data_IF_686956366030
#
_entry.id   IF_686956366030
#
_cell.length_a   1.000
_cell.length_b   1.000
_cell.length_c   1.000
_cell.angle_alpha   90.00
_cell.angle_beta   90.00
_cell.angle_gamma   90.00
#
_symmetry.space_group_name_H-M   'P 1'
#
loop_
_entity.id
_entity.type
_entity.pdbx_description
1 polymer ?
#
# COMPACT_ATOMS: atom_id res chain seq x y z
N UNK A 1 7.01 21.43 4.90
CA UNK A 1 6.96 20.57 5.77
C UNK A 1 6.13 19.00 5.03
N UNK A 2 6.46 17.85 5.44
CA UNK A 2 5.76 16.90 4.79
C UNK A 2 4.38 16.93 5.42
N UNK A 3 3.44 16.44 4.84
CA UNK A 3 2.10 16.14 5.11
C UNK A 3 2.03 14.58 5.73
N UNK A 4 1.16 14.84 6.93
CA UNK A 4 0.89 13.48 7.99
C UNK A 4 -0.34 13.23 7.49
N UNK A 5 -0.70 11.38 7.22
CA UNK A 5 -2.03 11.03 6.62
C UNK A 5 -1.90 9.75 7.67
N UNK A 6 -2.96 9.93 9.05
CA UNK A 6 -3.14 8.78 10.03
C UNK A 6 -4.61 7.74 9.53
N UNK A 7 -4.74 7.03 8.85
CA UNK A 7 -5.56 6.35 8.49
C UNK A 7 -6.29 4.96 8.90
N UNK A 8 -6.78 4.58 9.60
CA UNK A 8 -7.64 3.64 10.24
C UNK A 8 -9.04 3.03 9.60
N UNK A 9 -8.78 1.24 9.70
CA UNK A 9 -9.53 1.31 8.65
C UNK A 9 -9.76 -0.66 9.44
N UNK A 10 -10.91 -1.00 8.47
CA UNK A 10 -11.43 -2.58 9.07
C UNK A 10 -11.24 -3.23 7.99
N UNK A 11 -10.70 -4.42 7.52
CA UNK A 11 -10.49 -4.75 5.95
C UNK A 11 -11.42 -6.35 6.09
N UNK A 12 -12.20 -6.53 6.04
CA UNK A 12 -12.88 -8.10 5.82
C UNK A 12 -12.10 -9.37 5.36
N UNK A 13 -10.83 -9.63 5.75
CA UNK A 13 -10.42 -10.99 5.37
C UNK A 13 -9.24 -11.42 6.85
N UNK A 14 -8.56 -12.21 6.71
CA UNK A 14 -7.99 -12.54 7.55
C UNK A 14 -6.33 -11.87 7.28
N UNK A 15 -6.17 -11.88 8.57
CA UNK A 15 -4.72 -11.09 8.91
C UNK A 15 -3.08 -11.75 7.85
N UNK A 16 -3.17 -12.71 7.98
CA UNK A 16 -2.23 -13.09 7.33
C UNK A 16 -2.28 -13.30 6.20
N UNK A 17 -3.89 -13.19 5.22
CA UNK A 17 -3.70 -12.87 3.75
C UNK A 17 -3.85 -11.48 3.53
N UNK A 18 -4.27 -10.77 4.22
CA UNK A 18 -4.32 -9.11 4.22
C UNK A 18 -2.74 -8.53 4.09
N UNK A 19 -1.98 -9.23 5.12
CA UNK A 19 -0.11 -8.90 5.19
C UNK A 19 0.27 -9.51 3.88
N UNK A 20 0.03 -10.20 3.45
CA UNK A 20 0.80 -11.12 1.83
C UNK A 20 0.42 -10.70 1.15
N UNK A 21 -1.10 -10.07 0.64
CA UNK A 21 -0.84 -9.14 -0.25
C UNK A 21 -0.76 -8.11 -0.36
N UNK A 22 -0.47 -7.12 1.26
CA UNK A 22 -0.04 -5.68 0.97
C UNK A 22 1.61 -5.72 1.11
N UNK A 23 2.20 -6.99 1.43
CA UNK A 23 3.64 -7.12 1.38
C UNK A 23 4.09 -7.13 0.09
N UNK A 24 3.09 -7.70 -0.76
CA UNK A 24 4.09 -7.93 -2.64
C UNK A 24 2.90 -6.84 -3.26
N UNK A 25 3.87 -5.55 -3.75
CA UNK A 25 3.07 -4.41 -4.25
C UNK A 25 2.99 -4.88 -6.01
N UNK A 26 3.58 -5.45 -6.11
CA UNK A 26 3.14 -6.39 -7.67
C UNK A 26 1.48 -7.06 -7.54
N UNK A 27 0.74 -7.52 -6.26
CA UNK A 27 -0.39 -7.39 -6.07
C UNK A 27 -1.49 -6.05 -6.74
N UNK A 28 -0.98 -5.01 -6.53
CA UNK A 28 -1.79 -3.95 -6.55
C UNK A 28 -2.73 -3.57 -7.93
N UNK A 29 -1.84 -4.32 -8.72
CA UNK A 29 -2.31 -4.27 -10.11
C UNK A 29 -3.75 -5.13 -10.01
N UNK A 30 -4.33 -5.73 -8.81
CA UNK A 30 -5.25 -6.47 -8.72
C UNK A 30 -6.97 -5.67 -7.95
N UNK A 31 -6.14 -4.86 -7.07
CA UNK A 31 -6.97 -4.28 -6.47
C UNK A 31 -6.92 -2.70 -5.81
N UNK A 32 -5.99 -2.02 -6.64
CA UNK A 32 -5.35 -0.52 -6.21
C UNK A 32 -5.85 0.08 -7.84
N UNK A 33 -7.12 0.54 -8.42
CA UNK A 33 -7.44 0.92 -9.49
C UNK A 33 -6.44 2.04 -10.07
N UNK A 34 -5.94 2.56 -9.30
CA UNK A 34 -4.47 4.04 -9.67
C UNK A 34 -2.96 2.81 -10.42
N UNK A 35 -2.90 1.50 -9.44
CA UNK A 35 -1.70 1.14 -10.41
C UNK A 35 -2.25 0.16 -11.37
N UNK A 36 -1.27 0.86 -12.57
CA UNK A 36 -0.99 0.51 -14.16
C UNK A 36 0.14 -0.57 -13.90
N UNK A 37 1.02 -0.44 -13.16
CA UNK A 37 2.06 -1.91 -13.64
C UNK A 37 2.91 -1.83 -12.77
N UNK A 38 3.21 -3.14 -11.74
CA UNK A 38 4.25 -2.77 -10.76
C UNK A 38 4.78 -4.05 -10.92
N UNK A 39 6.24 -4.02 -10.63
CA UNK A 39 7.35 -5.00 -10.56
C UNK A 39 8.27 -4.68 -9.87
N UNK A 40 8.79 -5.88 -9.50
CA UNK A 40 9.68 -6.37 -9.02
C UNK A 40 10.95 -6.16 -9.51
N UNK A 41 12.10 -5.76 -8.90
CA UNK A 41 13.27 -5.39 -9.72
C UNK A 41 14.30 -6.17 -8.68
N UNK A 42 14.62 -6.43 -7.98
CA UNK A 42 15.58 -7.64 -7.46
C UNK A 42 15.19 -8.74 -7.32
N UNK A 43 15.68 -9.70 -6.36
CA UNK A 43 14.90 -11.10 -6.29
C UNK A 43 15.43 -11.94 -4.86
N UNK A 44 14.47 -12.76 -4.80
CA UNK A 44 14.69 -13.45 -3.62
C UNK A 44 13.67 -13.76 -3.19
N UNK A 45 13.63 -13.74 -1.51
CA UNK A 45 11.97 -13.74 -0.66
C UNK A 45 11.99 -12.54 -0.31
N UNK A 46 10.66 -11.93 -0.30
CA UNK A 46 9.86 -10.80 0.04
C UNK A 46 10.91 -10.47 1.20
N UNK A 47 10.88 -9.16 2.15
CA UNK A 47 11.92 -8.95 3.36
C UNK A 47 12.34 -7.62 3.22
N UNK A 48 13.09 -7.32 4.08
CA UNK A 48 13.68 -6.25 4.18
C UNK A 48 14.68 -6.03 2.83
N UNK A 49 14.00 -4.45 2.50
CA UNK A 49 15.34 -4.33 1.40
C UNK A 49 14.93 -4.81 -0.03
N UNK A 50 13.49 -5.52 0.08
CA UNK A 50 12.75 -5.75 -1.04
C UNK A 50 12.73 -4.22 -2.18
N UNK A 51 12.66 -4.51 -3.58
CA UNK A 51 12.36 -3.30 -4.49
C UNK A 51 11.63 -3.46 -5.42
N UNK A 52 10.69 -3.10 -6.02
CA UNK A 52 9.95 -2.48 -6.79
C UNK A 52 9.46 -1.24 -7.43
N UNK A 53 9.32 -1.78 -8.97
CA UNK A 53 9.05 0.01 -9.42
C UNK A 53 8.24 -0.47 -10.14
N UNK A 54 6.90 0.31 -9.83
CA UNK A 54 5.53 0.87 -10.82
C UNK A 54 5.09 1.98 -11.17
N UNK A 55 4.21 2.10 -11.49
CA UNK A 55 3.32 3.42 -12.74
C UNK A 55 2.05 3.49 -11.76
N UNK A 56 1.75 4.70 -11.45
CA UNK A 56 0.50 5.18 -11.31
C UNK A 56 -0.31 6.24 -11.64
N UNK A 57 -1.48 5.82 -11.64
CA UNK A 57 -2.41 7.29 -12.57
C UNK A 57 -1.89 8.29 -11.87
N UNK A 58 -1.67 9.73 -12.59
CA UNK A 58 -1.64 10.52 -11.89
C UNK A 58 0.21 10.87 -11.05
N UNK A 59 0.49 10.34 -10.69
CA UNK A 59 1.95 9.94 -10.26
C UNK A 59 2.91 9.60 -11.13
N UNK A 60 2.39 8.77 -11.90
CA UNK A 60 3.79 8.16 -13.10
C UNK A 60 4.68 6.97 -12.53
N UNK A 61 5.98 6.70 -12.93
CA UNK A 61 6.56 6.10 -12.04
C UNK A 61 7.22 6.47 -10.92
N UNK A 62 7.31 5.23 -10.06
CA UNK A 62 7.65 5.40 -8.49
C UNK A 62 8.98 4.22 -7.65
N UNK A 63 9.73 4.09 -7.16
CA UNK A 63 10.60 3.21 -6.71
C UNK A 63 10.09 3.18 -5.02
N UNK A 64 9.83 1.69 -4.92
CA UNK A 64 9.18 1.29 -4.39
C UNK A 64 10.20 0.24 -3.33
N UNK A 65 10.55 0.51 -1.97
CA UNK A 65 11.45 -0.08 -0.89
C UNK A 65 10.79 -0.88 -0.06
N UNK A 66 10.74 -1.96 0.83
CA UNK A 66 10.47 -2.61 1.89
C UNK A 66 11.31 -2.29 2.93
N UNK A 67 10.90 -1.20 3.88
CA UNK A 67 12.01 -1.21 5.13
C UNK A 67 11.53 -1.88 6.40
N UNK A 68 10.63 -2.51 6.61
CA UNK A 68 10.46 -3.54 7.92
C UNK A 68 9.24 -4.15 7.22
N UNK A 69 9.38 -5.33 7.59
CA UNK A 69 8.51 -6.99 7.49
C UNK A 69 8.37 -7.05 8.63
N UNK A 70 7.23 -7.30 9.85
CA UNK A 70 6.98 -8.54 10.61
C UNK A 70 5.78 -8.56 10.24
N UNK A 71 5.61 -10.04 9.91
CA UNK A 71 4.50 -10.75 9.70
C UNK A 71 4.35 -11.26 10.70
N UNK A 72 3.16 -11.38 10.79
CA UNK A 72 1.77 -10.48 10.20
C UNK A 72 1.33 -9.05 10.67
N UNK A 73 2.15 -8.58 11.15
CA UNK A 73 1.65 -7.13 12.43
C UNK A 73 2.29 -6.11 11.46
N UNK A 74 3.27 -5.97 10.61
CA UNK A 74 3.97 -4.76 10.59
C UNK A 74 4.46 -4.76 8.84
N UNK A 75 4.53 -3.38 8.12
CA UNK A 75 5.16 -3.44 6.89
C UNK A 75 5.66 -2.09 6.80
N UNK A 76 6.63 -1.57 6.22
CA UNK A 76 7.03 0.11 6.42
C UNK A 76 7.18 -0.11 4.85
N UNK A 77 7.04 1.01 4.01
CA UNK A 77 7.28 1.13 2.54
C UNK A 77 8.22 2.71 2.52
N UNK A 78 8.85 2.82 1.71
CA UNK A 78 9.86 4.22 1.44
C UNK A 78 9.43 4.38 -0.11
N UNK A 79 8.95 5.05 -0.34
CA UNK A 79 8.31 5.56 -2.18
C UNK A 79 9.09 6.41 -2.76
N UNK A 80 9.97 6.26 -3.68
CA UNK A 80 10.16 7.62 -4.22
C UNK A 80 9.76 7.63 -5.55
N UNK A 81 9.18 8.84 -6.00
CA UNK A 81 8.83 9.38 -7.63
C UNK A 81 8.85 10.65 -7.69
N UNK A 82 8.55 11.02 -8.78
CA UNK A 82 9.25 12.39 -9.50
C UNK A 82 7.99 13.49 -8.76
N UNK A 83 7.17 13.36 -8.55
CA UNK A 83 5.88 14.09 -8.16
C UNK A 83 5.74 14.26 -6.54
N UNK A 84 6.01 13.10 -5.90
CA UNK A 84 6.10 13.11 -4.68
C UNK A 84 7.01 11.60 -3.59
N UNK A 85 7.17 11.89 -3.05
CA UNK A 85 8.18 10.96 -1.43
C UNK A 85 6.93 11.00 -0.65
N UNK A 86 6.88 9.26 -0.43
CA UNK A 86 6.35 8.66 0.40
C UNK A 86 7.22 7.72 1.06
N UNK A 87 6.17 7.74 2.57
CA UNK A 87 6.65 6.80 3.53
C UNK A 87 5.54 6.53 4.21
N UNK A 88 5.21 5.34 4.33
CA UNK A 88 3.91 4.46 4.46
C UNK A 88 4.43 3.39 5.56
N UNK A 89 3.66 3.22 6.98
CA UNK A 89 3.32 2.12 7.88
C UNK A 89 2.75 1.67 8.35
N UNK A 90 2.12 0.42 8.08
CA UNK A 90 1.35 -0.43 7.85
C UNK A 90 1.09 -1.35 9.38
N UNK A 91 0.00 -0.85 10.00
CA UNK A 91 -0.04 -2.17 11.71
C UNK A 91 -1.17 -2.95 11.34
N UNK A 92 -1.03 -4.31 11.69
CA UNK A 92 -2.27 -4.81 11.68
C UNK A 92 -2.59 -5.70 12.71
N UNK A 93 -3.92 -6.07 13.10
CA UNK A 93 -4.36 -6.47 14.57
C UNK A 93 -5.34 -7.44 13.96
N UNK A 94 -5.60 -8.32 14.37
CA UNK A 94 -6.48 -9.23 14.48
C UNK A 94 -7.58 -8.74 14.84
N UNK A 95 -9.15 -9.42 14.04
CA UNK A 95 -10.52 -8.92 14.72
C UNK A 95 -11.67 -9.49 14.62
N UNK A 96 -11.30 -11.24 14.75
CA UNK A 96 -12.52 -11.89 14.75
C UNK A 96 -11.72 -12.64 13.17
N UNK A 97 -12.86 -12.79 12.49
CA UNK A 97 -12.05 -13.41 11.36
C UNK A 97 -11.67 -12.16 9.63
N UNK A 98 -11.78 -10.31 10.48
CA UNK A 98 -11.41 -9.56 9.78
C UNK A 98 -9.82 -8.78 10.49
N UNK A 99 -9.54 -7.60 9.84
CA UNK A 99 -8.38 -6.99 10.71
C UNK A 99 -8.46 -5.51 10.46
N UNK A 100 -7.90 -5.29 11.68
CA UNK A 100 -7.62 -3.90 11.78
C UNK A 100 -6.43 -3.41 10.71
N UNK A 101 -6.41 -2.56 10.59
CA UNK A 101 -5.59 -1.80 9.56
C UNK A 101 -5.33 -0.46 10.21
N UNK A 102 -4.16 -0.37 10.33
CA UNK A 102 -3.57 1.43 10.38
C UNK A 102 -2.44 1.60 9.53
N UNK A 103 -2.44 2.63 8.64
CA UNK A 103 -1.96 3.57 7.64
C UNK A 103 -1.45 4.61 8.32
N UNK A 104 0.11 4.80 8.68
CA UNK A 104 0.77 5.78 8.56
C UNK A 104 1.47 6.78 7.45
N UNK A 105 1.49 7.84 7.09
CA UNK A 105 2.04 8.02 5.87
C UNK A 105 2.79 9.35 6.00
N UNK A 106 3.75 9.73 6.00
CA UNK A 106 4.41 10.86 5.58
C UNK A 106 4.35 11.28 3.67
N UNK A 107 4.09 12.00 3.52
CA UNK A 107 3.89 12.77 2.13
C UNK A 107 4.98 13.99 2.02
N UNK A 108 5.70 13.42 0.94
CA UNK A 108 6.56 15.05 0.52
C UNK A 108 6.51 15.46 -0.89
N UNK A 109 5.45 16.36 -0.95
CA UNK A 109 5.01 16.63 -2.67
C UNK A 109 6.34 17.82 -3.33
N UNK A 110 6.93 16.92 -4.39
CA UNK A 110 7.63 17.78 -5.21
C UNK A 110 7.18 18.92 -5.89
N UNK A 111 8.09 20.01 -6.54
CA UNK A 111 7.41 20.52 -7.34
C UNK A 111 6.67 21.64 -7.47
N UNK A 112 5.76 21.48 -8.59
CA UNK A 112 4.53 22.39 -8.62
C UNK A 112 3.37 21.12 -7.68
N UNK A 113 3.82 20.31 -7.56
CA UNK A 113 2.05 19.11 -6.43
C UNK A 113 3.00 20.05 -5.20
N UNK A 114 3.31 20.69 -4.79
CA UNK A 114 3.63 21.34 -3.13
C UNK A 114 2.31 22.85 -3.57
N UNK A 115 1.88 22.85 -4.71
CA UNK A 115 0.60 24.26 -4.33
C UNK A 115 -0.30 23.45 -3.84
N UNK A 116 -0.84 21.65 -4.58
CA UNK A 116 -1.95 20.94 -3.71
C UNK A 116 -1.56 20.53 -2.60
N UNK A 117 -0.81 20.48 -1.50
CA UNK A 117 -0.88 20.18 -0.33
C UNK A 117 -1.99 20.29 0.85
N UNK A 118 -2.72 21.90 0.48
CA UNK A 118 -4.23 21.43 1.29
C UNK A 118 -4.86 21.00 1.18
N UNK A 119 -5.18 20.27 -1.04
CA UNK A 119 -5.84 19.37 -0.96
C UNK A 119 -5.60 17.57 -0.66
N UNK A 120 -4.55 17.30 0.02
CA UNK A 120 -4.06 15.87 0.12
C UNK A 120 -4.66 15.42 0.83
N UNK A 121 -4.52 15.96 2.18
CA UNK A 121 -5.59 15.17 3.36
C UNK A 121 -7.29 14.92 2.80
N UNK A 122 -8.03 15.94 2.30
CA UNK A 122 -9.31 15.78 1.82
C UNK A 122 -9.15 14.45 1.15
N UNK A 123 -8.55 14.83 -0.17
CA UNK A 123 -8.12 14.05 -1.31
C UNK A 123 -7.86 12.52 -0.97
N UNK A 124 -7.00 12.33 -0.40
CA UNK A 124 -6.78 10.82 0.29
C UNK A 124 -7.61 10.25 0.89
N UNK A 125 -8.24 10.65 2.07
CA UNK A 125 -9.23 10.45 2.81
C UNK A 125 -10.19 9.73 2.08
N UNK A 126 -10.40 10.39 0.76
CA UNK A 126 -11.87 9.86 -0.03
C UNK A 126 -11.22 8.92 -0.64
N UNK A 127 -9.84 8.76 -1.45
CA UNK A 127 -9.62 7.70 -1.95
C UNK A 127 -9.73 6.50 -1.10
N UNK A 128 -8.52 6.95 0.17
CA UNK A 128 -8.53 5.74 0.78
C UNK A 128 -9.74 5.15 1.79
N UNK A 129 -10.83 5.74 1.22
CA UNK A 129 -12.30 5.32 1.86
C UNK A 129 -12.63 3.93 1.54
N UNK A 130 -12.23 3.63 0.17
CA UNK A 130 -12.64 2.96 -0.94
C UNK A 130 -11.79 2.02 -0.49
N UNK A 131 -10.75 1.75 0.23
CA UNK A 131 -9.75 1.04 -0.08
C UNK A 131 -9.94 -0.37 1.03
N UNK A 132 -10.43 -0.55 1.98
CA UNK A 132 -10.90 -1.85 2.79
C UNK A 132 -11.54 -2.34 2.03
N UNK A 133 -12.54 -2.38 1.30
CA UNK A 133 -13.16 -3.35 0.43
C UNK A 133 -12.58 -3.40 -0.59
N UNK A 134 -11.32 -2.76 -1.42
CA UNK A 134 -11.13 -2.71 -2.86
C UNK A 134 -9.62 -4.05 -2.10
N UNK A 135 -9.16 -4.07 -1.13
CA UNK A 135 -8.62 -5.11 -0.16
C UNK A 135 -9.01 -6.22 -0.16
N UNK A 136 -10.26 -6.22 0.53
CA UNK A 136 -10.85 -7.21 0.54
C UNK A 136 -11.10 -8.48 -0.61
N UNK A 137 -11.72 -7.37 -1.46
CA UNK A 137 -11.71 -7.88 -2.54
C UNK A 137 -10.75 -8.44 -3.53
N UNK A 138 -9.18 -7.79 -3.14
CA UNK A 138 -7.82 -8.38 -3.35
C UNK A 138 -7.28 -9.76 -3.21
N UNK A 139 -7.53 -10.01 -1.52
CA UNK A 139 -7.44 -11.13 -0.73
C UNK A 139 -8.02 -11.73 -1.74
N UNK A 140 -9.62 -12.01 -1.88
CA UNK A 140 -10.30 -13.28 -2.37
C UNK A 140 -10.59 -13.15 -4.25
N UNK A 141 -10.17 -12.11 -4.99
CA UNK A 141 -9.55 -13.15 -5.68
C UNK A 141 -8.27 -14.09 -5.74
N UNK A 142 -7.59 -13.71 -4.67
CA UNK A 142 -5.87 -14.19 -4.65
C UNK A 142 -6.37 -15.66 -4.14
N UNK A 143 -8.08 -15.60 -3.56
CA UNK A 143 -7.78 -17.03 -3.20
C UNK A 143 -8.33 -18.17 -4.37
N UNK A 144 -8.90 -17.25 -4.98
CA UNK A 144 -9.77 -18.10 -6.21
C UNK A 144 -8.59 -18.29 -7.55
N UNK A 145 -7.45 -17.93 -7.42
CA UNK A 145 -6.59 -17.79 -8.48
C UNK A 145 -5.30 -19.57 -7.65
N UNK A 146 -5.25 -19.56 -6.43
CA UNK A 146 -4.55 -20.24 -5.40
C UNK A 146 -5.10 -21.71 -5.87
N UNK A 147 -3.88 -22.85 -6.28
CA UNK A 147 -4.43 -23.96 -6.57
C UNK A 147 -5.05 -24.25 -5.23
N UNK A 148 -5.92 -24.83 -4.80
CA UNK A 148 -6.25 -26.13 -3.74
C UNK A 148 -5.61 -27.24 -3.53
N UNK A 149 -5.09 -27.21 -2.33
CA UNK A 149 -3.60 -28.31 -1.93
C UNK A 149 -4.66 -29.61 -1.92
#
# INVERSE_FOLDING_TARGET
MPTRLDINARVDAPIEELFDLMADPETEVDWNPDAIKVRRVDQGAIGPGAEWQGRYKGMGSMQIKLDEYERPHRLAFSINGNRMDMHWTFTFAPDGTATRLAADAELQPKGTMRLMTPLFGPMMRRTFSKRPAQLAAGVAARRSRQPQA
#
